data_IF_709827554662
#
_entry.id   IF_709827554662
#
_cell.length_a   1.000
_cell.length_b   1.000
_cell.length_c   1.000
_cell.angle_alpha   90.00
_cell.angle_beta   90.00
_cell.angle_gamma   90.00
#
_symmetry.space_group_name_H-M   'P 1'
#
loop_
_entity.id
_entity.type
_entity.pdbx_description
1 polymer ?
#
# COMPACT_ATOMS: atom_id res chain seq x y z
N UNK A 1 -3.90 -6.03 22.47
CA UNK A 1 -4.60 -4.71 22.60
C UNK A 1 -4.91 -4.30 23.52
N UNK A 2 -4.81 -2.85 24.31
CA UNK A 2 -5.35 -2.47 25.22
C UNK A 2 -6.68 -1.86 25.76
N UNK A 3 -7.21 -3.09 27.12
CA UNK A 3 -8.52 -2.56 27.44
C UNK A 3 -8.56 -1.19 27.91
N UNK A 4 -9.71 -0.56 27.49
CA UNK A 4 -9.78 0.99 27.79
C UNK A 4 -11.23 1.30 27.55
N UNK A 5 -11.82 1.68 28.56
CA UNK A 5 -13.62 2.05 28.11
C UNK A 5 -13.83 3.24 26.94
N UNK A 6 -14.91 2.37 26.55
CA UNK A 6 -15.12 3.36 25.23
C UNK A 6 -15.12 4.78 25.16
N UNK A 7 -15.43 5.91 26.16
CA UNK A 7 -14.96 7.26 26.54
C UNK A 7 -14.14 8.17 26.24
N UNK A 8 -13.03 6.65 26.06
CA UNK A 8 -11.77 6.93 25.82
C UNK A 8 -11.15 7.01 24.11
N UNK A 9 -11.93 6.13 23.43
CA UNK A 9 -11.52 5.85 21.98
C UNK A 9 -12.22 7.15 21.28
N UNK A 10 -13.54 7.68 21.75
CA UNK A 10 -14.17 9.12 21.96
C UNK A 10 -13.41 9.85 21.67
N UNK A 11 -13.06 10.16 22.70
CA UNK A 11 -11.93 11.54 22.39
C UNK A 11 -10.82 11.25 21.35
N UNK A 12 -10.47 9.81 21.39
CA UNK A 12 -8.63 9.98 20.08
C UNK A 12 -9.41 10.40 18.81
N UNK A 13 -8.32 11.02 18.28
CA UNK A 13 -8.10 11.28 16.95
C UNK A 13 -6.99 10.65 16.63
N UNK A 14 -7.16 10.05 15.57
CA UNK A 14 -6.53 9.05 14.70
C UNK A 14 -5.42 9.87 13.55
N UNK A 15 -4.52 9.65 13.10
CA UNK A 15 -3.79 10.49 12.60
C UNK A 15 -2.77 9.40 11.95
N UNK A 16 -2.73 9.59 10.42
CA UNK A 16 -1.63 8.66 9.41
C UNK A 16 -1.43 9.35 8.11
N UNK A 17 -0.39 9.09 7.69
CA UNK A 17 0.01 9.05 5.97
C UNK A 17 -0.01 8.54 5.17
N UNK A 18 -0.79 7.88 4.25
CA UNK A 18 -0.84 7.01 3.54
C UNK A 18 -0.65 7.25 2.12
N UNK A 19 0.28 5.81 1.34
CA UNK A 19 0.84 6.41 -0.10
C UNK A 19 -0.34 6.18 -0.79
N UNK A 20 -1.07 6.77 -2.08
CA UNK A 20 -1.42 6.01 -2.87
C UNK A 20 -0.90 5.93 -4.25
N UNK A 21 -0.52 4.76 -4.61
CA UNK A 21 -0.08 4.49 -6.48
C UNK A 21 -0.64 4.73 -7.34
N UNK A 22 -0.28 5.20 -8.00
CA UNK A 22 -1.69 5.47 -9.41
C UNK A 22 -1.02 4.14 -10.05
N UNK A 23 0.16 3.78 -10.53
CA UNK A 23 0.56 2.60 -11.22
C UNK A 23 1.38 1.46 -9.94
N UNK A 24 0.90 0.15 -10.19
CA UNK A 24 1.76 -0.40 -9.64
C UNK A 24 1.13 -0.20 -8.26
N UNK A 25 1.77 -1.63 -7.47
CA UNK A 25 2.18 -1.31 -5.61
C UNK A 25 3.50 -1.74 -5.43
N UNK A 26 3.35 -1.42 -4.49
CA UNK A 26 4.91 -1.17 -3.69
C UNK A 26 5.14 -2.76 -3.11
N UNK A 27 4.31 -3.66 -3.32
CA UNK A 27 4.71 -4.94 -2.55
C UNK A 27 4.48 -5.99 -3.34
N UNK A 28 5.41 -7.50 -3.36
CA UNK A 28 6.15 -7.92 -4.09
C UNK A 28 5.14 -8.50 -4.40
N UNK A 29 5.38 -8.84 -6.17
CA UNK A 29 4.89 -9.61 -7.00
C UNK A 29 5.61 -11.21 -7.34
N UNK A 30 4.48 -12.12 -6.37
CA UNK A 30 4.72 -13.76 -7.37
C UNK A 30 4.38 -13.83 -8.83
N UNK A 31 5.90 -14.27 -9.39
CA UNK A 31 5.65 -14.93 -10.58
C UNK A 31 5.76 -16.45 -10.80
N UNK A 32 5.30 -17.31 -11.38
CA UNK A 32 5.80 -18.58 -11.55
C UNK A 32 6.08 -18.71 -13.47
N UNK A 33 6.86 -19.33 -12.92
CA UNK A 33 8.10 -19.55 -14.33
C UNK A 33 8.80 -20.84 -14.81
N UNK A 34 9.03 -21.54 -15.50
CA UNK A 34 10.07 -22.33 -15.95
C UNK A 34 11.21 -22.46 -16.25
N UNK A 35 12.17 -23.44 -16.30
CA UNK A 35 14.12 -22.90 -16.19
C UNK A 35 13.81 -22.15 -17.53
N UNK A 36 15.05 -21.62 -17.29
CA UNK A 36 14.94 -20.84 -18.88
C UNK A 36 14.15 -20.37 -19.44
N UNK A 37 12.90 -19.70 -18.29
CA UNK A 37 12.18 -18.79 -19.43
C UNK A 37 11.88 -17.27 -18.36
N UNK A 38 12.96 -16.53 -17.99
CA UNK A 38 12.73 -15.62 -16.85
C UNK A 38 12.67 -14.53 -17.33
N UNK A 39 12.87 -14.16 -18.93
CA UNK A 39 12.36 -13.01 -19.77
C UNK A 39 11.30 -13.23 -20.27
N UNK A 40 10.35 -13.93 -20.40
CA UNK A 40 9.29 -14.66 -21.08
C UNK A 40 8.67 -13.23 -20.49
N UNK A 41 7.78 -12.38 -21.53
CA UNK A 41 7.58 -10.82 -21.20
C UNK A 41 5.83 -11.03 -20.23
N UNK A 42 5.51 -12.52 -20.07
CA UNK A 42 4.37 -12.88 -18.90
C UNK A 42 4.56 -12.89 -17.88
N UNK A 43 6.15 -13.17 -17.75
CA UNK A 43 7.01 -13.42 -16.34
C UNK A 43 7.51 -12.13 -16.18
N UNK A 44 7.72 -11.13 -16.58
CA UNK A 44 8.42 -9.80 -16.30
C UNK A 44 7.37 -8.60 -16.04
N UNK A 45 7.55 -8.30 -14.59
CA UNK A 45 6.77 -6.98 -14.36
C UNK A 45 6.25 -5.97 -15.34
N UNK A 46 5.81 -5.33 -15.25
CA UNK A 46 6.09 -4.08 -15.98
C UNK A 46 6.27 -2.33 -15.49
N UNK A 47 7.39 -1.59 -16.11
CA UNK A 47 7.76 -0.99 -15.23
C UNK A 47 7.45 0.38 -15.90
N UNK A 48 6.87 1.48 -15.08
CA UNK A 48 6.92 2.66 -15.65
C UNK A 48 7.64 3.78 -15.61
N UNK A 49 8.26 4.44 -16.75
CA UNK A 49 9.56 5.44 -16.35
C UNK A 49 9.23 6.53 -15.64
N UNK A 50 10.21 6.50 -14.26
CA UNK A 50 9.78 7.72 -12.94
C UNK A 50 8.65 7.46 -12.32
N UNK A 51 8.60 5.81 -12.11
CA UNK A 51 8.15 5.07 -11.11
C UNK A 51 6.35 5.42 -10.86
N UNK A 52 5.80 5.76 -12.01
CA UNK A 52 4.35 5.72 -12.11
C UNK A 52 3.85 6.64 -11.75
N UNK A 53 4.05 7.20 -10.48
CA UNK A 53 3.79 8.48 -9.47
C UNK A 53 2.60 7.71 -8.81
N UNK A 54 2.30 8.87 -7.52
CA UNK A 54 1.52 8.80 -6.32
C UNK A 54 1.43 9.83 -5.51
N UNK A 55 0.09 9.19 -4.95
CA UNK A 55 -0.27 10.16 -3.67
C UNK A 55 0.42 10.44 -2.35
N UNK A 56 0.62 11.21 -1.59
CA UNK A 56 1.10 11.22 -0.13
C UNK A 56 -0.19 11.77 0.00
N UNK A 57 -0.52 11.26 1.22
CA UNK A 57 -1.91 12.09 1.50
C UNK A 57 -2.15 11.75 3.09
N UNK A 58 -1.87 13.16 3.80
CA UNK A 58 -2.13 12.71 5.11
C UNK A 58 -3.36 13.31 5.82
N UNK A 59 -4.07 12.34 6.93
CA UNK A 59 -5.64 12.32 7.28
C UNK A 59 -5.62 12.09 8.82
N UNK A 60 -7.00 12.62 8.95
CA UNK A 60 -7.22 12.22 10.33
C UNK A 60 -8.87 11.67 10.50
N UNK A 61 -9.01 10.65 11.46
CA UNK A 61 -10.61 10.84 11.42
C UNK A 61 -10.79 10.11 13.61
N UNK A 62 -11.89 10.71 13.74
CA UNK A 62 -12.42 10.26 15.27
C UNK A 62 -13.90 9.32 15.13
N UNK A 63 -14.12 8.96 16.15
CA UNK A 63 -15.37 7.84 16.55
C UNK A 63 -16.73 8.30 16.44
N UNK A 64 -16.60 10.06 16.12
CA UNK A 64 -17.69 10.52 15.81
C UNK A 64 -17.33 12.27 15.70
#
# INVERSE_FOLDING_TARGET
MVDRDISFWESVIFVDESKFNIFGSDGQTTVWRKPNEDFNTKSLLPTVKHGGGGIMVWGCFAAS
#
